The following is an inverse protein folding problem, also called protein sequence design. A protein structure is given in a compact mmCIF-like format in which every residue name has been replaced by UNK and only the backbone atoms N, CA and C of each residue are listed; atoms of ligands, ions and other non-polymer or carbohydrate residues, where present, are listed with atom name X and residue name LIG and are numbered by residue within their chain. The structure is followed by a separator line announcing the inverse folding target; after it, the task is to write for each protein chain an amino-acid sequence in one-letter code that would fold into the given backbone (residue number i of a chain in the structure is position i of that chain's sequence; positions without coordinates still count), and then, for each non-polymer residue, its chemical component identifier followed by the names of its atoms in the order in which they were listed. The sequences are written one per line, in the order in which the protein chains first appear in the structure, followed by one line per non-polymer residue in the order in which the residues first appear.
data_IF_204563690759
#
_entry.id   IF_204563690759
#
_cell.length_a   1.000
_cell.length_b   1.000
_cell.length_c   1.000
_cell.angle_alpha   90.00
_cell.angle_beta   90.00
_cell.angle_gamma   90.00
#
_symmetry.space_group_name_H-M   'P 1'
#
loop_
_entity.id
_entity.type
_entity.pdbx_description
1 polymer ?
#
# COMPACT_ATOMS: atom_id res chain seq x y z
N UNK A 1 -5.15 -19.46 -3.09
CA UNK A 1 -3.97 -20.17 -3.08
C UNK A 1 -3.31 -18.81 -1.38
N UNK A 2 -3.42 -19.30 0.11
CA UNK A 2 -2.70 -18.33 1.12
C UNK A 2 -1.32 -18.08 1.13
N UNK A 3 -0.57 -17.17 0.23
CA UNK A 3 0.90 -16.42 0.50
C UNK A 3 1.33 -16.30 1.85
N UNK A 4 1.10 -17.02 2.49
CA UNK A 4 1.81 -16.36 3.89
C UNK A 4 3.26 -17.03 4.18
N UNK A 5 4.39 -16.42 4.06
CA UNK A 5 5.29 -16.76 4.49
C UNK A 5 5.64 -16.83 6.30
N UNK A 6 6.21 -17.90 6.59
CA UNK A 6 6.12 -18.20 8.15
C UNK A 6 7.66 -18.72 8.20
N UNK A 7 8.00 -17.62 9.43
CA UNK A 7 9.64 -17.78 9.72
C UNK A 7 9.79 -18.37 10.68
N UNK A 8 10.60 -19.13 11.45
CA UNK A 8 10.87 -19.18 12.95
C UNK A 8 11.69 -17.74 13.60
N UNK A 9 12.21 -17.00 12.99
CA UNK A 9 12.97 -15.96 13.44
C UNK A 9 13.28 -14.96 11.91
N UNK A 10 13.67 -13.73 12.22
CA UNK A 10 13.07 -12.74 11.30
C UNK A 10 14.89 -12.85 9.95
N UNK A 11 14.18 -12.89 8.73
CA UNK A 11 14.96 -13.21 7.75
C UNK A 11 14.43 -12.20 6.61
N UNK A 12 15.20 -11.04 6.50
CA UNK A 12 15.33 -10.31 5.19
C UNK A 12 15.20 -11.13 4.27
N UNK A 13 16.55 -11.47 3.74
CA UNK A 13 16.80 -12.00 2.15
C UNK A 13 15.36 -12.73 1.91
N UNK A 14 14.61 -14.30 3.17
CA UNK A 14 13.76 -14.79 2.56
C UNK A 14 12.40 -13.86 2.41
N UNK A 15 11.74 -12.79 3.43
CA UNK A 15 11.12 -12.05 3.37
C UNK A 15 10.96 -11.11 2.00
N UNK A 16 12.12 -10.94 1.54
CA UNK A 16 12.37 -10.03 0.20
C UNK A 16 12.06 -11.28 -0.88
N UNK A 17 12.87 -12.51 -1.03
CA UNK A 17 12.37 -13.41 -1.92
C UNK A 17 11.13 -13.32 -2.08
N UNK A 18 10.39 -14.28 -1.01
CA UNK A 18 9.26 -14.67 -1.09
C UNK A 18 8.42 -13.48 -1.66
N UNK A 19 8.34 -11.88 -1.00
CA UNK A 19 7.42 -11.13 -1.55
C UNK A 19 7.46 -10.68 -3.34
N UNK A 20 8.99 -10.50 -3.41
CA UNK A 20 8.93 -10.82 -5.29
C UNK A 20 8.53 -11.92 -6.00
N UNK A 21 8.92 -12.93 -5.58
CA UNK A 21 8.38 -14.40 -6.35
C UNK A 21 6.29 -14.26 -6.12
N UNK A 22 5.83 -13.74 -5.10
CA UNK A 22 4.51 -13.86 -5.23
C UNK A 22 3.70 -12.36 -6.09
N UNK A 23 4.69 -11.07 -6.27
CA UNK A 23 4.41 -10.00 -6.73
C UNK A 23 4.51 -10.15 -8.18
N UNK A 24 5.71 -11.00 -8.87
CA UNK A 24 5.86 -11.62 -10.22
C UNK A 24 4.85 -13.22 -10.74
N UNK A 25 4.05 -13.82 -9.47
CA UNK A 25 3.25 -14.48 -9.62
C UNK A 25 1.71 -14.06 -10.18
N UNK A 26 1.39 -12.72 -9.76
CA UNK A 26 0.30 -12.25 -10.36
C UNK A 26 -0.17 -11.97 -11.57
N UNK A 27 -0.89 -11.92 -12.14
CA UNK A 27 -1.40 -11.73 -13.40
C UNK A 27 -1.71 -10.46 -13.75
N UNK A 28 -2.19 -10.18 -15.00
CA UNK A 28 -2.54 -8.48 -14.59
C UNK A 28 -3.42 -7.68 -14.09
N UNK A 29 -4.67 -8.63 -13.85
CA UNK A 29 -5.99 -8.07 -13.54
C UNK A 29 -5.16 -8.17 -11.78
N UNK A 30 -4.26 -9.16 -11.21
CA UNK A 30 -4.26 -8.47 -9.50
C UNK A 30 -3.62 -7.70 -9.74
N UNK A 31 -2.30 -7.68 -10.89
CA UNK A 31 -1.41 -6.21 -10.39
C UNK A 31 -2.37 -5.12 -10.74
N UNK A 32 -3.44 -4.59 -11.64
CA UNK A 32 -4.17 -3.63 -11.46
C UNK A 32 -4.90 -3.51 -9.97
N UNK A 33 -5.71 -4.65 -9.91
CA UNK A 33 -6.45 -4.43 -8.59
C UNK A 33 -5.61 -4.03 -7.07
N UNK A 34 -4.20 -4.40 -6.97
CA UNK A 34 -3.33 -3.96 -6.15
C UNK A 34 -3.10 -2.50 -6.30
N UNK A 35 -2.54 -2.38 -7.52
CA UNK A 35 -2.30 -0.82 -7.82
C UNK A 35 -3.35 0.14 -7.68
N UNK A 36 -4.50 -0.21 -7.67
CA UNK A 36 -6.33 0.59 -7.66
C UNK A 36 -6.32 0.80 -5.89
N UNK A 37 -5.94 -0.41 -5.14
CA UNK A 37 -6.32 -0.22 -3.49
C UNK A 37 -5.07 0.60 -2.96
N UNK A 38 -3.67 -0.05 -3.48
CA UNK A 38 -2.83 1.15 -2.91
C UNK A 38 -2.89 2.33 -3.14
N UNK A 39 -3.27 2.89 -4.67
CA UNK A 39 -3.89 4.25 -4.64
C UNK A 39 -4.87 4.55 -3.93
N UNK A 40 -5.72 3.68 -3.48
CA UNK A 40 -6.86 4.53 -2.63
C UNK A 40 -6.35 4.93 -1.49
N UNK A 41 -5.62 4.28 -0.97
CA UNK A 41 -5.20 3.63 0.74
C UNK A 41 -3.98 5.08 0.77
N UNK A 42 -3.31 5.40 -0.43
CA UNK A 42 -2.74 6.67 -0.47
C UNK A 42 -3.45 7.83 0.00
N UNK A 43 -4.16 8.20 -1.43
CA UNK A 43 -5.80 9.27 -1.31
C UNK A 43 -5.73 9.15 0.30
N UNK A 44 -6.84 8.18 0.79
CA UNK A 44 -7.12 8.49 1.99
C UNK A 44 -6.00 9.00 3.04
N UNK A 45 -4.99 8.84 3.13
CA UNK A 45 -3.37 8.98 4.24
C UNK A 45 -3.89 10.35 3.81
N UNK A 46 -3.47 11.28 2.43
CA UNK A 46 -3.31 12.84 2.06
C UNK A 46 -4.13 12.99 2.85
N UNK A 47 -5.31 13.07 2.37
CA UNK A 47 -6.85 13.57 2.97
C UNK A 47 -7.24 13.88 4.72
N UNK A 48 -6.37 12.40 5.27
CA UNK A 48 -6.35 12.42 6.50
C UNK A 48 -5.25 13.28 7.10
N UNK A 49 -4.24 13.61 6.75
CA UNK A 49 -3.38 14.25 7.11
C UNK A 49 -3.25 15.96 6.66
N UNK A 50 -4.20 16.27 5.57
CA UNK A 50 -4.72 17.58 5.67
C UNK A 50 -4.43 17.85 4.58
N UNK A 51 -3.50 17.09 3.59
CA UNK A 51 -3.32 17.65 1.98
C UNK A 51 -4.58 17.57 1.17
N UNK A 52 -4.70 18.42 0.19
CA UNK A 52 -6.07 18.34 -0.60
C UNK A 52 -7.26 19.16 0.31
N UNK A 53 -7.23 19.50 1.57
CA UNK A 53 -8.05 20.33 2.12
C UNK A 53 -8.05 21.54 0.94
N UNK A 54 -9.13 22.11 0.86
CA UNK A 54 -9.10 23.75 0.40
C UNK A 54 -8.66 24.62 1.14
N UNK A 55 -8.10 25.37 1.07
CA UNK A 55 -7.90 26.98 1.60
C UNK A 55 -9.22 27.30 2.70
N UNK A 56 -8.86 27.32 3.75
CA UNK A 56 -9.72 27.53 4.50
C UNK A 56 -10.10 29.24 4.58
N UNK A 57 -11.07 30.04 4.73
CA UNK A 57 -10.96 31.46 4.92
C UNK A 57 -11.47 31.44 5.97
N UNK A 58 -10.07 31.64 7.18
CA UNK A 58 -10.50 32.17 8.53
C UNK A 58 -10.22 33.64 8.66
N UNK A 59 -12.49 34.15 9.13
CA UNK A 59 -11.99 35.55 9.54
C UNK A 59 -11.54 35.24 10.85
N UNK A 60 -10.59 36.46 10.92
CA UNK A 60 -9.76 37.26 12.28
C UNK A 60 -10.46 38.24 12.65
N UNK A 61 -11.24 38.03 13.95
CA UNK A 61 -11.77 39.41 14.33
C UNK A 61 -11.13 40.83 14.18
#
# INVERSE_FOLDING_TARGET
MNHVLKLSDHNEEKEIEFELSWLLSLTIQERFHLMFKKTKELLELLEENGHRRPPQIIKRT
#
